data_IF_648052205073
#
_entry.id   IF_648052205073
#
_cell.length_a   1.000
_cell.length_b   1.000
_cell.length_c   1.000
_cell.angle_alpha   90.00
_cell.angle_beta   90.00
_cell.angle_gamma   90.00
#
_symmetry.space_group_name_H-M   'P 1'
#
loop_
_entity.id
_entity.type
_entity.pdbx_description
1 polymer ?
#
# COMPACT_ATOMS: atom_id res chain seq x y z
N UNK A 1 -1.23 -4.53 -18.99
CA UNK A 1 -0.95 -5.45 -17.66
C UNK A 1 0.22 -4.67 -17.37
N UNK A 2 -0.10 -3.48 -16.37
CA UNK A 2 0.76 -2.53 -15.81
C UNK A 2 1.35 -3.15 -14.68
N UNK A 3 2.99 -3.01 -14.93
CA UNK A 3 3.76 -3.26 -13.38
C UNK A 3 3.99 -1.97 -12.80
N UNK A 4 4.24 -2.17 -11.51
CA UNK A 4 3.95 -0.94 -10.84
C UNK A 4 5.16 -1.38 -9.49
N UNK A 5 5.79 -0.52 -8.77
CA UNK A 5 6.28 -1.05 -7.82
C UNK A 5 5.89 -1.03 -6.27
N UNK A 6 5.99 -2.38 -5.87
CA UNK A 6 5.65 -2.68 -4.28
C UNK A 6 6.78 -2.72 -3.50
N UNK A 7 6.88 -1.61 -2.59
CA UNK A 7 8.05 -1.43 -1.72
C UNK A 7 8.10 -2.13 -0.44
N UNK A 8 8.48 -2.92 0.08
CA UNK A 8 8.86 -3.57 1.50
C UNK A 8 9.67 -3.60 2.12
N UNK A 9 8.94 -3.08 3.90
CA UNK A 9 10.24 -2.80 5.06
C UNK A 9 9.63 -3.75 5.73
N UNK A 10 10.55 -4.59 6.09
CA UNK A 10 9.81 -5.93 7.50
C UNK A 10 11.29 -5.58 8.54
N UNK A 11 10.68 -5.04 9.66
CA UNK A 11 11.43 -4.79 10.59
C UNK A 11 12.83 -4.17 10.09
N UNK A 12 13.07 -2.77 9.62
CA UNK A 12 13.98 -2.23 8.85
C UNK A 12 14.66 -2.89 7.82
N UNK A 13 14.24 -4.08 7.38
CA UNK A 13 14.81 -4.94 5.64
C UNK A 13 14.14 -4.35 4.83
N UNK A 14 14.62 -3.71 3.91
CA UNK A 14 13.86 -3.01 2.49
C UNK A 14 13.83 -3.71 1.64
N UNK A 15 12.97 -4.00 0.90
CA UNK A 15 12.77 -4.51 -0.99
C UNK A 15 11.83 -3.98 -1.77
N UNK A 16 11.93 -4.06 -2.94
CA UNK A 16 11.44 -3.50 -3.89
C UNK A 16 10.73 -4.64 -5.11
N UNK A 17 9.67 -4.89 -5.52
CA UNK A 17 9.68 -6.10 -6.29
C UNK A 17 8.39 -5.51 -7.32
N UNK A 18 8.17 -6.10 -8.86
CA UNK A 18 7.20 -5.46 -9.75
C UNK A 18 6.25 -6.55 -8.80
N UNK A 19 4.84 -5.36 -8.82
CA UNK A 19 3.42 -6.10 -8.27
C UNK A 19 2.74 -5.17 -9.70
N UNK A 20 1.79 -6.32 -9.63
CA UNK A 20 0.61 -6.43 -10.87
C UNK A 20 -0.93 -6.45 -9.93
N UNK A 21 -1.63 -5.95 -10.84
CA UNK A 21 -2.91 -5.16 -9.84
C UNK A 21 -3.73 -6.76 -8.95
N UNK A 22 -3.42 -7.89 -9.83
CA UNK A 22 -4.26 -9.52 -9.13
C UNK A 22 -3.94 -9.45 -7.93
N UNK A 23 -2.59 -9.13 -7.84
CA UNK A 23 -1.36 -9.84 -6.52
C UNK A 23 -1.93 -8.40 -5.70
N UNK A 24 -1.75 -7.37 -6.10
CA UNK A 24 -2.23 -6.44 -5.15
C UNK A 24 -3.98 -6.33 -4.08
N UNK A 25 -4.62 -6.65 -4.97
CA UNK A 25 -6.09 -7.24 -4.76
C UNK A 25 -5.93 -8.16 -3.98
N UNK A 26 -5.32 -9.04 -4.23
CA UNK A 26 -5.32 -10.42 -3.36
C UNK A 26 -4.45 -10.40 -1.75
N UNK A 27 -3.90 -9.47 -1.88
CA UNK A 27 -3.30 -8.94 -0.47
C UNK A 27 -3.53 -8.37 0.61
N UNK A 28 -4.33 -6.96 0.05
CA UNK A 28 -5.25 -6.26 0.43
C UNK A 28 -6.63 -6.95 0.92
N UNK A 29 -7.32 -7.56 0.04
CA UNK A 29 -8.13 -8.28 0.22
C UNK A 29 -8.49 -9.49 1.81
N UNK A 30 -6.52 -10.14 1.40
CA UNK A 30 -6.94 -10.91 2.34
C UNK A 30 -6.68 -10.76 3.93
N UNK A 31 -5.69 -9.34 4.26
CA UNK A 31 -6.12 -8.70 5.03
C UNK A 31 -7.33 -7.94 5.80
N UNK A 32 -7.68 -7.39 4.46
CA UNK A 32 -9.36 -7.29 5.43
C UNK A 32 -9.86 -8.40 5.67
N UNK A 33 -10.10 -9.80 5.26
CA UNK A 33 -10.23 -10.48 5.61
C UNK A 33 -10.21 -11.76 7.53
N UNK A 34 -8.33 -11.24 7.46
CA UNK A 34 -7.69 -11.85 8.42
C UNK A 34 -7.98 -10.95 9.55
N UNK A 35 -8.14 -9.38 9.36
CA UNK A 35 -8.30 -8.75 10.51
C UNK A 35 -10.02 -8.47 11.11
N UNK A 36 -10.28 -8.47 12.23
CA UNK A 36 -11.87 -7.80 12.70
C UNK A 36 -12.42 -6.76 12.15
N UNK A 37 -11.07 -5.86 11.87
CA UNK A 37 -11.37 -4.78 11.79
C UNK A 37 -10.62 -3.72 11.19
N UNK A 38 -10.53 -3.53 9.99
CA UNK A 38 -9.29 -2.84 8.94
C UNK A 38 -9.67 -1.25 9.01
N UNK A 39 -8.76 -0.28 9.31
CA UNK A 39 -8.84 1.39 9.33
C UNK A 39 -8.56 1.52 7.79
N UNK A 40 -9.64 1.90 7.65
CA UNK A 40 -9.09 2.95 5.78
C UNK A 40 -9.29 4.74 5.89
N UNK A 41 -8.12 5.09 5.28
CA UNK A 41 -7.88 6.51 5.67
C UNK A 41 -6.74 6.98 4.40
N UNK A 42 -6.48 8.48 4.44
CA UNK A 42 -5.35 8.61 3.82
C UNK A 42 -4.12 9.76 4.76
N UNK A 43 -3.35 9.56 3.82
CA UNK A 43 -2.37 10.30 4.70
C UNK A 43 -1.79 11.72 3.71
N UNK A 44 -2.31 12.76 4.23
CA UNK A 44 -1.91 14.01 3.43
C UNK A 44 -0.40 14.75 4.23
N UNK A 45 0.44 14.56 3.43
CA UNK A 45 1.76 15.05 3.57
C UNK A 45 2.17 16.13 3.96
N UNK A 46 1.54 17.47 3.08
CA UNK A 46 1.76 18.52 3.24
C UNK A 46 1.19 19.16 4.52
N UNK A 47 0.29 18.84 5.12
CA UNK A 47 -0.29 18.62 6.25
C UNK A 47 -0.58 18.40 7.79
N UNK A 48 0.59 17.39 6.65
CA UNK A 48 1.17 16.37 8.80
C UNK A 48 -0.12 15.49 9.20
N UNK A 49 -1.27 15.27 8.62
CA UNK A 49 -2.32 14.93 8.89
C UNK A 49 -2.63 13.52 8.40
N UNK A 50 -3.41 12.68 9.32
CA UNK A 50 -3.97 11.45 9.16
C UNK A 50 -5.60 11.41 8.86
N UNK A 51 -6.07 11.06 7.82
CA UNK A 51 -7.67 11.58 7.53
C UNK A 51 -8.23 9.75 7.34
N UNK A 52 -8.98 9.27 8.68
CA UNK A 52 -9.79 8.47 8.76
C UNK A 52 -11.30 8.33 8.12
N UNK A 53 -11.02 7.40 7.18
CA UNK A 53 -12.69 7.71 6.51
C UNK A 53 -13.60 6.51 7.02
N UNK A 54 -12.82 5.41 7.57
CA UNK A 54 -13.79 4.11 7.51
C UNK A 54 -13.38 3.16 8.23
N UNK A 55 -13.64 2.06 8.04
CA UNK A 55 -13.61 0.43 8.07
C UNK A 55 -13.51 -0.07 6.68
N UNK A 56 -12.49 -0.44 6.10
CA UNK A 56 -12.53 -1.24 4.73
C UNK A 56 -13.37 -2.58 4.62
N UNK A 57 -14.31 -2.47 3.77
CA UNK A 57 -15.35 -4.06 4.29
C UNK A 57 -14.97 -4.84 2.62
N UNK A 58 -14.54 -3.92 1.24
CA UNK A 58 -13.82 -4.30 0.24
C UNK A 58 -12.59 -3.55 -0.57
N UNK A 59 -12.01 -4.31 -1.37
CA UNK A 59 -11.40 -3.48 -2.54
C UNK A 59 -11.23 -3.95 -3.72
N UNK A 60 -11.70 -3.44 -4.59
CA UNK A 60 -11.51 -3.82 -6.24
C UNK A 60 -10.88 -3.27 -6.83
N UNK A 61 -9.82 -3.95 -7.57
CA UNK A 61 -8.42 -3.24 -8.16
C UNK A 61 -9.22 -4.64 -9.50
N UNK A 62 -9.57 -3.87 -10.68
CA UNK A 62 -9.78 -3.99 -12.11
C UNK A 62 -9.56 -3.38 -12.99
N UNK A 63 -7.71 -4.01 -13.30
CA UNK A 63 -6.87 -3.51 -14.91
C UNK A 63 -7.48 -2.94 -15.80
N UNK A 64 -8.47 -4.13 -16.63
CA UNK A 64 -9.05 -3.95 -17.43
C UNK A 64 -10.44 -3.22 -17.68
N UNK A 65 -10.85 -2.51 -16.13
CA UNK A 65 -11.94 -1.41 -16.51
C UNK A 65 -11.04 -0.39 -15.73
N UNK A 66 -9.97 -0.18 -15.56
CA UNK A 66 -9.19 1.32 -14.92
C UNK A 66 -9.73 1.32 -13.70
N UNK A 67 -9.93 0.34 -12.89
CA UNK A 67 -10.50 0.65 -11.36
C UNK A 67 -9.70 0.21 -10.55
N UNK A 68 -10.11 0.96 -9.32
CA UNK A 68 -9.48 0.95 -8.18
C UNK A 68 -10.30 1.48 -7.25
N UNK A 69 -11.11 0.10 -6.95
CA UNK A 69 -12.41 0.92 -5.44
C UNK A 69 -12.12 0.18 -4.13
N UNK A 70 -12.90 1.09 -3.04
CA UNK A 70 -12.52 0.99 -1.93
C UNK A 70 -13.77 1.05 -1.56
N UNK A 71 -14.76 0.00 -0.72
CA UNK A 71 -16.05 0.09 0.18
C UNK A 71 -15.66 -0.41 1.05
N UNK A 72 -16.26 1.15 2.38
CA UNK A 72 -15.68 1.57 3.88
C UNK A 72 -16.96 1.66 4.42
N UNK A 73 -16.87 1.40 5.40
CA UNK A 73 -18.34 1.85 6.49
C UNK A 73 -17.92 2.73 7.23
N UNK A 74 -18.05 4.48 7.46
CA UNK A 74 -17.88 5.55 8.08
C UNK A 74 -18.13 5.26 9.56
N UNK A 75 -17.03 5.70 10.52
CA UNK A 75 -16.92 6.03 11.47
C UNK A 75 -18.07 6.31 12.52
N UNK A 76 -18.60 8.13 12.22
CA UNK A 76 -19.44 8.50 12.78
C UNK A 76 -20.70 8.02 12.49
N UNK A 77 -20.95 7.42 11.27
CA UNK A 77 -22.48 6.71 11.11
C UNK A 77 -22.47 5.60 10.04
N UNK A 78 -23.28 4.44 10.46
CA UNK A 78 -22.94 3.50 9.97
C UNK A 78 -23.49 3.27 8.27
N UNK A 79 -22.65 4.64 7.42
CA UNK A 79 -23.05 4.63 6.11
C UNK A 79 -22.23 3.80 5.42
N UNK A 80 -22.53 3.26 4.46
CA UNK A 80 -21.44 2.39 3.27
C UNK A 80 -21.19 3.39 2.24
N UNK A 81 -19.42 3.98 2.14
CA UNK A 81 -19.51 4.74 1.38
C UNK A 81 -18.43 3.40 0.17
N UNK A 82 -18.02 4.48 -1.08
CA UNK A 82 -16.85 4.48 -1.82
C UNK A 82 -15.95 5.14 -2.36
N UNK A 83 -15.07 5.00 -2.18
CA UNK A 83 -13.85 5.68 -3.41
C UNK A 83 -13.68 4.92 -4.28
N UNK A 84 -13.38 5.83 -5.19
CA UNK A 84 -12.98 5.32 -6.13
C UNK A 84 -12.32 5.97 -7.16
N UNK A 85 -10.92 5.23 -7.92
CA UNK A 85 -9.92 6.05 -8.75
C UNK A 85 -9.50 4.84 -9.86
N UNK A 86 -8.46 5.67 -10.66
CA UNK A 86 -8.65 5.07 -11.78
C UNK A 86 -7.06 4.67 -11.76
N UNK A 87 -7.46 3.04 -12.20
CA UNK A 87 -6.11 2.06 -11.67
C UNK A 87 -4.63 2.52 -12.23
N UNK A 88 -5.21 3.21 -13.62
CA UNK A 88 -3.55 3.64 -14.09
C UNK A 88 -2.64 5.53 -13.68
N UNK A 89 -3.62 5.59 -12.67
CA UNK A 89 -2.83 6.66 -11.88
C UNK A 89 -2.04 5.89 -10.20
N UNK A 90 -2.28 4.43 -9.95
CA UNK A 90 -1.74 3.90 -9.04
C UNK A 90 0.31 3.88 -9.17
N UNK A 91 0.90 4.96 -8.60
CA UNK A 91 1.95 4.87 -8.80
C UNK A 91 2.84 3.79 -7.79
N UNK A 92 2.72 3.39 -6.97
CA UNK A 92 3.46 2.48 -6.18
C UNK A 92 2.53 2.29 -5.18
N UNK A 93 2.46 0.96 -4.22
CA UNK A 93 2.05 0.30 -2.86
C UNK A 93 3.39 -0.36 -2.07
N UNK A 94 3.33 0.31 -1.06
CA UNK A 94 3.96 -0.40 0.24
C UNK A 94 3.34 -0.87 1.36
N UNK A 95 4.09 -2.14 1.66
CA UNK A 95 3.50 -2.56 2.97
C UNK A 95 4.68 -2.53 4.35
N UNK A 96 4.20 -2.15 5.06
CA UNK A 96 5.48 -2.27 6.41
C UNK A 96 4.75 -3.07 7.38
N UNK A 97 5.53 -3.34 8.02
CA UNK A 97 6.08 -5.12 8.90
C UNK A 97 6.78 -4.59 9.87
N UNK A 98 6.31 -4.29 11.25
CA UNK A 98 7.09 -3.94 11.92
C UNK A 98 7.00 -4.42 13.61
N UNK A 99 7.54 -5.13 14.48
CA UNK A 99 7.39 -5.42 15.66
C UNK A 99 7.16 -4.65 16.45
N UNK A 100 5.80 -3.81 17.17
CA UNK A 100 5.65 -3.17 18.41
C UNK A 100 5.64 -3.70 19.46
N UNK A 101 5.82 -2.88 20.08
CA UNK A 101 6.05 -3.07 21.76
C UNK A 101 4.90 -2.07 22.22
N UNK A 102 3.44 -2.88 22.35
CA UNK A 102 2.27 -2.13 22.93
C UNK A 102 2.38 -2.57 24.65
N UNK A 103 1.89 -1.84 25.00
CA UNK A 103 1.24 -1.71 26.86
C UNK A 103 0.70 -2.52 26.68
N UNK A 104 -0.76 -3.01 26.57
CA UNK A 104 -1.62 -3.62 26.73
C UNK A 104 -1.65 -4.87 26.28
N UNK A 105 -1.03 -4.70 25.10
CA UNK A 105 -1.16 -6.41 24.34
C UNK A 105 0.55 -7.03 23.81
N UNK A 106 1.51 -6.62 24.26
CA UNK A 106 2.71 -7.17 24.56
C UNK A 106 3.37 -7.11 23.61
N UNK A 107 4.26 -7.53 23.20
CA UNK A 107 4.86 -7.61 21.59
C UNK A 107 3.89 -7.97 20.18
N UNK A 108 3.86 -7.08 19.50
CA UNK A 108 2.61 -7.64 18.08
C UNK A 108 3.04 -7.31 16.79
N UNK A 109 3.51 -7.87 16.26
CA UNK A 109 3.92 -7.79 14.93
C UNK A 109 2.92 -7.15 13.75
N UNK A 110 2.82 -5.70 13.78
CA UNK A 110 1.50 -5.14 12.87
C UNK A 110 2.38 -4.57 11.52
N UNK A 111 0.99 -4.32 10.92
CA UNK A 111 1.28 -4.21 9.18
C UNK A 111 0.33 -2.98 8.98
N UNK A 112 0.83 -2.78 8.15
CA UNK A 112 0.19 -1.26 7.75
C UNK A 112 0.76 -1.09 6.01
N UNK A 113 -0.24 -1.52 5.07
CA UNK A 113 -0.90 -1.20 3.87
C UNK A 113 -0.99 0.16 3.06
N UNK A 114 -0.21 0.92 2.55
CA UNK A 114 -0.03 1.76 1.83
C UNK A 114 -0.40 2.01 0.03
N UNK A 115 -1.59 2.67 -0.29
CA UNK A 115 -1.14 2.49 -1.78
C UNK A 115 -1.36 4.29 -2.51
N UNK A 116 -0.64 4.66 -3.23
CA UNK A 116 -0.32 5.72 -3.51
C UNK A 116 -0.66 5.92 -4.84
N UNK A 117 -1.45 7.04 -5.42
CA UNK A 117 -1.83 7.29 -6.31
C UNK A 117 -1.75 8.70 -6.73
N UNK A 118 -1.31 8.90 -8.67
CA UNK A 118 -1.26 10.35 -8.94
C UNK A 118 -2.65 10.97 -8.87
N UNK A 119 -2.52 12.01 -7.80
CA UNK A 119 -3.95 13.01 -8.40
C UNK A 119 -4.04 14.01 -9.74
N UNK A 120 -4.17 13.75 -11.05
CA UNK A 120 -3.88 14.78 -12.20
C UNK A 120 -4.29 16.05 -11.85
N UNK A 121 -5.34 16.47 -10.86
CA UNK A 121 -6.12 17.65 -11.05
C UNK A 121 -5.62 18.16 -10.14
N UNK A 122 -5.32 17.90 -8.97
CA UNK A 122 -4.32 18.70 -7.86
C UNK A 122 -2.93 18.34 -8.04
N UNK A 123 -2.53 17.92 -9.14
CA UNK A 123 -0.64 17.49 -9.50
C UNK A 123 -0.02 16.68 -8.49
N UNK A 124 -0.45 16.23 -7.36
CA UNK A 124 0.15 15.47 -6.33
C UNK A 124 -0.03 14.76 -6.22
N UNK A 125 0.63 13.86 -4.96
CA UNK A 125 0.10 12.07 -4.85
C UNK A 125 -0.87 12.24 -3.61
N UNK A 126 -1.47 11.29 -4.05
CA UNK A 126 -2.49 10.94 -2.54
C UNK A 126 -2.56 9.41 -2.11
N UNK A 127 -1.73 9.14 -1.02
CA UNK A 127 -1.41 7.85 -0.17
C UNK A 127 -2.91 7.78 0.71
N UNK A 128 -3.45 6.11 0.51
CA UNK A 128 -3.97 5.74 1.17
C UNK A 128 -3.87 4.38 2.23
N UNK A 129 -4.19 4.43 3.17
CA UNK A 129 -3.16 3.34 4.27
C UNK A 129 -4.64 2.16 4.57
N UNK A 130 -4.41 1.74 5.02
CA UNK A 130 -4.81 0.26 5.39
C UNK A 130 -4.42 -0.46 6.71
N UNK A 131 -4.85 -0.51 8.07
CA UNK A 131 -4.33 -0.47 9.14
C UNK A 131 -5.52 -1.48 10.11
N UNK A 132 -4.94 -2.57 10.78
CA UNK A 132 -5.82 -2.90 11.93
C UNK A 132 -6.02 -2.66 13.21
N UNK A 133 -7.00 -2.16 13.45
CA UNK A 133 -7.83 -1.48 14.30
C UNK A 133 -7.61 -1.64 15.72
N UNK A 134 -7.51 -3.33 15.27
CA UNK A 134 -7.46 -3.66 16.79
C UNK A 134 -6.40 -4.73 17.18
N UNK A 135 -5.23 -4.43 16.64
CA UNK A 135 -3.86 -5.28 16.74
C UNK A 135 -3.33 -4.53 17.63
N UNK A 136 -3.32 -3.11 17.65
CA UNK A 136 -2.44 -2.18 18.77
C UNK A 136 -3.52 -1.23 19.02
N UNK A 137 -2.66 -0.76 20.86
CA UNK A 137 -3.69 0.64 21.40
C UNK A 137 -3.61 1.51 20.55
N UNK A 138 -2.38 1.68 19.72
CA UNK A 138 -2.56 3.29 19.09
C UNK A 138 -2.15 2.88 17.50
N UNK A 139 -3.55 2.81 16.73
CA UNK A 139 -2.94 2.18 15.05
C UNK A 139 -2.97 3.48 14.30
N UNK A 140 -3.04 4.65 14.70
CA UNK A 140 -2.79 5.77 13.73
C UNK A 140 -1.46 6.22 13.67
N UNK A 141 -1.05 6.05 15.54
CA UNK A 141 0.74 6.57 15.75
C UNK A 141 1.32 5.49 14.99
N UNK A 142 1.28 4.14 14.84
CA UNK A 142 1.89 3.56 13.77
C UNK A 142 2.05 3.32 12.51
N UNK A 143 0.47 4.01 11.89
CA UNK A 143 0.20 4.24 10.22
C UNK A 143 1.36 5.24 10.33
N UNK A 144 1.48 6.77 11.08
CA UNK A 144 2.41 7.56 10.90
C UNK A 144 3.85 7.28 10.94
N UNK A 145 3.81 6.48 11.86
CA UNK A 145 5.36 6.04 12.39
C UNK A 145 6.37 5.22 11.38
N UNK A 146 5.42 4.43 10.35
CA UNK A 146 5.93 3.38 9.66
C UNK A 146 5.82 4.15 7.98
N UNK A 147 4.86 4.92 7.61
CA UNK A 147 5.27 5.63 6.82
C UNK A 147 6.30 6.20 6.59
N UNK A 148 6.79 7.15 7.65
CA UNK A 148 8.07 7.34 7.33
C UNK A 148 9.04 7.01 7.03
N UNK A 149 9.05 5.26 7.60
CA UNK A 149 10.34 4.32 7.12
C UNK A 149 9.88 3.39 5.49
N UNK A 150 9.14 4.11 5.38
CA UNK A 150 8.86 3.32 4.00
C UNK A 150 8.52 4.44 2.60
N UNK A 151 8.26 5.33 3.22
CA UNK A 151 8.07 5.96 1.97
C UNK A 151 8.70 6.42 0.92
N UNK A 152 10.11 6.18 1.03
CA UNK A 152 11.17 7.00 0.04
C UNK A 152 11.44 5.21 -0.97
N UNK A 153 11.00 4.07 -0.11
CA UNK A 153 11.53 2.42 -0.64
C UNK A 153 10.63 2.34 -2.11
N UNK A 154 11.27 1.94 -3.18
CA UNK A 154 11.16 1.43 -4.85
C UNK A 154 10.44 2.89 -5.16
N UNK A 155 10.55 3.78 -5.03
CA UNK A 155 10.26 5.22 -5.58
C UNK A 155 11.26 5.82 -6.70
N UNK A 156 12.54 4.79 -6.55
CA UNK A 156 13.81 5.05 -7.84
C UNK A 156 13.54 3.93 -8.57
N UNK A 157 12.91 2.92 -8.71
CA UNK A 157 13.03 1.87 -9.08
C UNK A 157 12.04 1.53 -10.46
N UNK A 158 12.73 2.23 -11.24
CA UNK A 158 11.46 2.11 -12.96
C UNK A 158 11.87 0.14 -13.24
N UNK A 159 10.90 -0.78 -13.09
CA UNK A 159 11.12 -1.54 -14.06
C UNK A 159 11.04 -1.64 -15.62
N UNK A 160 10.70 -0.47 -16.40
CA UNK A 160 10.92 -0.35 -17.30
C UNK A 160 12.19 -0.60 -17.98
N UNK A 161 13.11 0.04 -17.32
CA UNK A 161 14.56 -0.02 -17.68
C UNK A 161 15.25 -1.33 -17.42
N UNK A 162 15.24 -2.28 -19.09
CA UNK A 162 15.65 -3.46 -19.46
C UNK A 162 16.64 -3.67 -18.47
N UNK A 163 16.13 -4.67 -17.96
CA UNK A 163 16.71 -5.93 -17.17
C UNK A 163 18.01 -6.30 -18.08
N UNK A 164 19.43 -6.09 -17.81
CA UNK A 164 20.60 -6.58 -18.94
C UNK A 164 20.20 -8.47 -19.09
N UNK A 165 19.62 -8.11 -20.48
CA UNK A 165 19.05 -9.43 -21.24
C UNK A 165 20.21 -10.26 -20.84
N UNK A 166 20.39 -11.34 -19.84
CA UNK A 166 21.42 -12.56 -19.57
C UNK A 166 21.96 -13.31 -21.40
N UNK A 167 20.81 -12.66 -22.37
CA UNK A 167 21.11 -13.04 -23.35
C UNK A 167 22.64 -12.75 -24.55
N UNK A 168 23.16 -11.18 -23.77
CA UNK A 168 24.66 -11.10 -24.60
C UNK A 168 25.37 -11.61 -24.28
N UNK A 169 25.73 -12.82 -23.37
CA UNK A 169 26.43 -13.29 -23.61
C UNK A 169 26.89 -14.94 -24.25
N UNK A 170 26.10 -14.61 -25.33
CA UNK A 170 26.43 -15.46 -26.50
C UNK A 170 27.31 -15.34 -27.53
N UNK A 171 27.49 -13.89 -27.81
CA UNK A 171 28.68 -13.55 -29.18
C UNK A 171 30.45 -12.97 -28.22
N UNK A 172 30.15 -13.68 -27.41
CA UNK A 172 31.74 -13.81 -26.35
C UNK A 172 32.26 -14.80 -26.18
N UNK A 173 31.67 -16.26 -26.58
CA UNK A 173 32.27 -17.14 -26.34
C UNK A 173 32.46 -17.63 -28.01
N UNK A 174 33.84 -17.15 -28.48
CA UNK A 174 34.16 -18.22 -29.65
C UNK A 174 34.66 -19.22 -28.93
N UNK A 175 34.63 -20.42 -30.13
CA UNK A 175 35.22 -21.66 -29.78
C UNK A 175 36.27 -22.30 -29.88
#
# INVERSE_FOLDING_TARGET
MRVFSHGCNINFSESTREMFAPDLNKIIQQYIKDSDSVLFGMIHLEEEALYVFGRAQQVVIDEPNNRFAVTYMQMEKPLTENIELPFENLEISHEAIFDVIDEQKGQVQYRVIYVSFWDEGEKKERTYFFADEHLVSNPLECVAAFWEQVTDVGRDVDFNMTGCTAHDRRSHLKP
#
